data_IF_324712887859
#
_entry.id   IF_324712887859
#
_cell.length_a   1.000
_cell.length_b   1.000
_cell.length_c   1.000
_cell.angle_alpha   90.00
_cell.angle_beta   90.00
_cell.angle_gamma   90.00
#
_symmetry.space_group_name_H-M   'P 1'
#
loop_
_entity.id
_entity.type
_entity.pdbx_description
1 polymer ?
#
# COMPACT_ATOMS: atom_id res chain seq x y z
N UNK A 1 -18.45 -30.91 -24.87
CA UNK A 1 -18.92 -32.51 -24.60
C UNK A 1 -17.85 -33.43 -24.29
N UNK A 2 -18.06 -32.89 -22.87
CA UNK A 2 -17.47 -34.13 -21.83
C UNK A 2 -18.92 -34.30 -20.83
N UNK A 3 -19.96 -33.98 -20.91
CA UNK A 3 -20.94 -33.51 -20.18
C UNK A 3 -22.03 -34.86 -20.20
N UNK A 4 -21.38 -35.72 -21.27
CA UNK A 4 -22.74 -37.07 -22.05
C UNK A 4 -22.23 -38.54 -21.49
N UNK A 5 -21.00 -38.86 -20.39
CA UNK A 5 -20.60 -40.07 -20.16
C UNK A 5 -20.80 -40.64 -18.99
N UNK A 6 -21.21 -39.27 -17.84
CA UNK A 6 -21.07 -39.72 -16.68
C UNK A 6 -22.88 -40.57 -16.59
N UNK A 7 -23.58 -40.83 -17.47
CA UNK A 7 -25.10 -41.35 -17.09
C UNK A 7 -24.82 -43.17 -17.68
N UNK A 8 -23.84 -43.57 -17.54
CA UNK A 8 -24.31 -45.51 -17.30
C UNK A 8 -23.21 -45.91 -16.51
N UNK A 9 -23.53 -46.48 -15.51
CA UNK A 9 -22.88 -46.45 -13.87
C UNK A 9 -22.71 -47.94 -14.27
N UNK A 10 -20.84 -48.06 -13.95
CA UNK A 10 -20.41 -49.23 -14.17
C UNK A 10 -18.91 -49.24 -14.04
N UNK A 11 -18.59 -48.65 -12.61
CA UNK A 11 -17.66 -48.49 -12.25
C UNK A 11 -17.49 -48.41 -10.21
N UNK A 12 -17.42 -49.91 -9.74
CA UNK A 12 -17.10 -49.95 -8.04
C UNK A 12 -16.45 -49.26 -7.52
N UNK A 13 -16.85 -49.01 -6.30
CA UNK A 13 -16.07 -47.90 -5.22
C UNK A 13 -14.82 -48.49 -4.11
N UNK A 14 -13.99 -48.91 -5.04
CA UNK A 14 -12.54 -48.90 -4.48
C UNK A 14 -11.64 -48.28 -5.49
N UNK A 15 -11.39 -47.07 -6.55
CA UNK A 15 -9.92 -46.40 -6.50
C UNK A 15 -9.75 -44.89 -6.93
N UNK A 16 -10.73 -44.61 -5.56
CA UNK A 16 -10.94 -42.90 -5.61
C UNK A 16 -9.86 -42.58 -4.46
N UNK A 17 -8.40 -43.09 -4.97
CA UNK A 17 -7.52 -42.29 -3.80
C UNK A 17 -6.27 -42.20 -4.89
N UNK A 18 -5.52 -40.59 -4.58
CA UNK A 18 -4.77 -40.32 -5.37
C UNK A 18 -4.52 -40.19 -7.21
N UNK A 19 -5.29 -38.50 -6.95
CA UNK A 19 -4.98 -37.89 -8.10
C UNK A 19 -5.14 -36.64 -7.60
N UNK A 20 -4.52 -36.16 -6.36
CA UNK A 20 -4.32 -34.51 -6.41
C UNK A 20 -2.88 -34.36 -5.50
N UNK A 21 -2.09 -34.51 -6.47
CA UNK A 21 -0.53 -33.39 -5.82
C UNK A 21 -0.37 -33.34 -7.05
N UNK A 22 -0.82 -32.66 -8.52
CA UNK A 22 -0.09 -31.98 -9.47
C UNK A 22 -0.48 -30.30 -9.94
N UNK A 23 -0.90 -29.76 -8.95
CA UNK A 23 -1.88 -28.45 -9.40
C UNK A 23 -1.47 -27.38 -8.42
N UNK A 24 -0.90 -27.71 -7.32
CA UNK A 24 -0.44 -27.43 -6.26
C UNK A 24 1.76 -27.47 -6.61
N UNK A 25 2.33 -28.38 -7.20
CA UNK A 25 3.41 -28.68 -6.87
C UNK A 25 3.96 -27.54 -8.03
N UNK A 26 3.09 -27.55 -9.28
CA UNK A 26 3.00 -26.63 -10.33
C UNK A 26 3.38 -25.19 -10.19
N UNK A 27 2.33 -24.69 -9.10
CA UNK A 27 2.14 -23.27 -8.45
C UNK A 27 3.65 -23.13 -7.96
N UNK A 28 3.83 -23.70 -7.43
CA UNK A 28 5.31 -23.84 -6.32
C UNK A 28 6.90 -23.69 -7.13
N UNK A 29 6.48 -24.61 -8.32
CA UNK A 29 7.73 -24.22 -9.59
C UNK A 29 7.55 -23.22 -10.66
N UNK A 30 6.27 -22.88 -10.72
CA UNK A 30 6.06 -21.40 -11.21
C UNK A 30 6.51 -20.18 -10.35
N UNK A 31 6.37 -20.03 -9.29
CA UNK A 31 6.98 -19.31 -8.08
C UNK A 31 8.45 -18.62 -7.95
N UNK A 32 9.15 -20.20 -7.82
CA UNK A 32 10.39 -20.45 -8.10
C UNK A 32 10.69 -19.73 -9.47
N UNK A 33 10.56 -19.94 -10.84
CA UNK A 33 10.72 -19.64 -12.61
C UNK A 33 10.32 -17.75 -11.72
N UNK A 34 9.44 -17.18 -11.60
CA UNK A 34 9.28 -15.80 -11.57
C UNK A 34 10.72 -15.60 -10.78
N UNK A 35 10.94 -16.08 -9.65
CA UNK A 35 12.19 -15.47 -8.71
C UNK A 35 13.74 -15.54 -10.07
N UNK A 36 13.99 -16.64 -10.92
CA UNK A 36 14.87 -16.92 -11.03
C UNK A 36 14.77 -15.61 -12.42
N UNK A 37 13.45 -15.56 -13.17
CA UNK A 37 13.11 -14.21 -14.42
C UNK A 37 13.31 -13.23 -13.86
N UNK A 38 12.64 -12.51 -12.65
CA UNK A 38 12.80 -11.48 -12.09
C UNK A 38 14.23 -10.87 -11.38
N UNK A 39 14.25 -12.12 -10.48
CA UNK A 39 16.12 -12.25 -10.25
C UNK A 39 17.14 -11.52 -11.21
N UNK A 40 16.99 -12.22 -12.50
CA UNK A 40 17.70 -12.30 -13.34
C UNK A 40 17.69 -10.89 -14.08
N UNK A 41 16.58 -9.93 -14.21
CA UNK A 41 16.26 -8.98 -14.42
C UNK A 41 16.52 -7.73 -14.44
N UNK A 42 17.78 -7.48 -13.25
CA UNK A 42 17.91 -6.47 -12.71
C UNK A 42 19.19 -7.08 -11.52
N UNK A 43 20.07 -6.10 -11.28
CA UNK A 43 21.31 -5.92 -10.53
C UNK A 43 20.58 -5.76 -9.06
N UNK A 44 19.80 -6.40 -8.35
CA UNK A 44 19.45 -6.53 -6.62
C UNK A 44 20.01 -6.80 -5.47
N UNK A 45 20.73 -5.99 -4.43
CA UNK A 45 21.11 -5.92 -3.82
C UNK A 45 20.05 -6.14 -2.50
N UNK A 46 20.28 -6.93 -1.73
CA UNK A 46 19.23 -7.63 -0.70
C UNK A 46 20.08 -8.19 0.66
N UNK A 47 19.76 -7.35 1.88
CA UNK A 47 20.14 -7.47 3.39
C UNK A 47 19.24 -8.30 4.12
N UNK A 48 18.87 -9.82 3.79
CA UNK A 48 18.06 -10.87 4.65
C UNK A 48 18.19 -10.37 5.81
N UNK A 49 16.94 -10.11 6.45
CA UNK A 49 17.03 -9.83 8.37
C UNK A 49 15.26 -10.23 8.55
N UNK A 50 14.84 -11.18 7.27
CA UNK A 50 13.46 -12.14 7.82
C UNK A 50 13.65 -12.45 8.84
N UNK A 51 12.43 -13.23 9.67
CA UNK A 51 11.97 -13.88 10.50
C UNK A 51 10.71 -14.96 10.04
N UNK A 52 10.30 -14.63 8.63
CA UNK A 52 8.90 -15.85 8.22
C UNK A 52 8.07 -15.76 8.78
N UNK A 53 7.69 -13.99 9.02
CA UNK A 53 6.43 -13.78 9.50
C UNK A 53 5.26 -14.10 8.21
N UNK A 54 4.18 -14.08 8.73
CA UNK A 54 2.98 -13.88 7.51
C UNK A 54 2.66 -12.95 7.41
N UNK A 55 3.08 -11.78 8.05
CA UNK A 55 3.09 -10.49 7.86
C UNK A 55 4.39 -9.79 7.52
N UNK A 56 4.41 -8.86 6.08
CA UNK A 56 5.52 -8.15 5.49
C UNK A 56 5.06 -6.59 5.70
N UNK A 57 5.63 -5.52 6.64
CA UNK A 57 5.65 -4.67 5.84
C UNK A 57 6.81 -3.80 5.10
N UNK A 58 6.25 -2.96 3.81
CA UNK A 58 7.07 -2.82 2.78
C UNK A 58 7.08 -1.57 2.42
N UNK A 59 7.83 -1.05 2.94
CA UNK A 59 8.67 0.20 3.01
C UNK A 59 9.06 0.91 1.93
N UNK A 60 8.89 1.66 1.08
CA UNK A 60 9.29 2.21 -0.45
C UNK A 60 9.72 3.48 0.26
N UNK A 61 11.26 3.96 0.03
CA UNK A 61 12.18 4.66 0.82
C UNK A 61 13.26 5.00 -0.58
N UNK A 62 13.49 6.25 -0.23
CA UNK A 62 14.64 6.66 -1.03
C UNK A 62 15.41 8.35 -1.65
N UNK A 63 14.40 8.94 -1.28
CA UNK A 63 14.51 10.03 -2.70
C UNK A 63 13.41 11.04 -1.09
N UNK A 64 12.76 10.86 -0.49
CA UNK A 64 12.68 11.94 0.51
C UNK A 64 13.27 12.11 1.80
N UNK A 65 14.68 11.85 1.43
CA UNK A 65 15.28 12.19 2.63
C UNK A 65 15.15 13.27 4.43
N UNK A 66 14.89 14.31 3.40
CA UNK A 66 13.77 15.48 4.33
C UNK A 66 13.07 15.20 5.04
N UNK A 67 12.19 13.81 4.67
CA UNK A 67 10.71 14.08 5.52
C UNK A 67 11.86 12.63 6.68
N UNK A 68 12.78 12.00 6.84
CA UNK A 68 12.74 11.31 7.42
C UNK A 68 13.04 10.78 8.61
N UNK A 69 13.24 12.38 9.33
CA UNK A 69 13.34 12.79 10.87
C UNK A 69 11.80 13.15 11.49
N UNK A 70 10.55 13.20 10.16
CA UNK A 70 9.32 13.41 11.03
C UNK A 70 8.51 11.95 10.99
N UNK A 71 8.81 10.88 9.71
CA UNK A 71 8.88 9.68 9.61
C UNK A 71 8.51 8.44 10.30
N UNK A 72 10.12 8.72 10.53
CA UNK A 72 10.95 7.21 10.39
C UNK A 72 10.85 6.83 12.34
N UNK A 73 10.58 8.07 12.97
CA UNK A 73 9.89 7.76 14.94
C UNK A 73 8.80 6.76 14.36
N UNK A 74 8.07 7.80 13.90
CA UNK A 74 6.53 7.05 13.59
C UNK A 74 6.25 6.17 13.04
N UNK A 75 7.34 5.76 12.13
CA UNK A 75 7.49 4.03 11.61
C UNK A 75 7.44 3.18 12.66
N UNK A 76 8.97 3.66 13.36
CA UNK A 76 8.94 2.78 14.62
C UNK A 76 8.24 2.52 15.21
N UNK A 77 7.21 3.60 15.83
CA UNK A 77 5.93 3.41 16.93
C UNK A 77 4.88 2.37 16.20
N UNK A 78 4.86 2.61 15.05
CA UNK A 78 3.32 1.88 14.34
C UNK A 78 4.06 0.75 14.12
N UNK A 79 4.79 -0.19 14.32
CA UNK A 79 5.47 -1.62 13.32
C UNK A 79 4.79 -2.49 14.97
N UNK A 80 4.08 -3.43 13.67
CA UNK A 80 3.48 -4.63 14.16
C UNK A 80 4.62 -5.94 14.09
N UNK A 81 4.18 -6.82 15.00
CA UNK A 81 4.69 -8.24 15.18
C UNK A 81 5.30 -8.90 13.23
N UNK A 82 5.67 -8.24 12.67
CA UNK A 82 5.76 -8.73 10.93
C UNK A 82 7.29 -8.64 10.65
N UNK A 83 7.28 -9.16 9.49
CA UNK A 83 8.77 -8.55 8.91
C UNK A 83 8.54 -7.44 8.22
N UNK A 84 9.47 -6.73 8.12
CA UNK A 84 9.47 -5.29 8.12
C UNK A 84 10.75 -5.46 6.72
N UNK A 85 10.35 -4.74 5.94
CA UNK A 85 11.93 -4.36 4.35
C UNK A 85 11.48 -2.92 3.74
N UNK A 86 12.83 -2.26 3.85
CA UNK A 86 12.81 -1.22 3.03
C UNK A 86 12.99 -1.79 1.90
N UNK A 87 12.37 -0.97 1.43
CA UNK A 87 12.56 -1.59 -0.54
C UNK A 87 13.31 -0.01 -1.31
N UNK A 88 14.36 -0.12 -1.53
CA UNK A 88 14.93 1.42 -2.14
C UNK A 88 15.10 1.19 -3.97
N UNK A 89 14.28 1.61 -4.73
CA UNK A 89 14.31 1.40 -6.49
C UNK A 89 15.18 2.21 -6.81
N UNK A 90 16.10 1.93 -7.55
CA UNK A 90 17.06 2.52 -8.76
C UNK A 90 18.09 3.12 -8.08
N UNK A 91 18.15 2.61 -6.41
CA UNK A 91 19.52 2.78 -5.44
C UNK A 91 19.72 2.44 -4.04
N UNK A 92 20.99 2.51 -3.72
CA UNK A 92 21.18 2.20 -3.10
C UNK A 92 21.88 3.36 -1.81
N UNK A 93 20.57 3.25 -0.67
CA UNK A 93 21.10 4.07 0.37
C UNK A 93 22.32 3.65 1.62
N UNK A 94 23.37 4.25 2.25
CA UNK A 94 24.04 3.96 3.17
C UNK A 94 23.18 4.00 4.81
N UNK A 95 22.38 5.15 4.21
CA UNK A 95 21.74 5.49 5.42
C UNK A 95 20.77 4.55 5.90
N UNK A 96 19.73 4.36 4.91
CA UNK A 96 18.46 3.24 4.82
C UNK A 96 19.23 1.63 5.20
N UNK A 97 20.24 1.51 4.74
CA UNK A 97 21.25 0.03 5.11
C UNK A 97 21.23 -0.28 6.28
N UNK A 98 22.10 1.13 7.23
CA UNK A 98 22.62 1.14 8.10
C UNK A 98 21.49 1.46 9.59
N UNK A 99 19.94 2.00 9.00
CA UNK A 99 18.98 2.22 9.82
C UNK A 99 18.47 0.52 9.94
N UNK A 100 17.98 -0.03 8.42
CA UNK A 100 17.68 -1.36 8.76
C UNK A 100 18.66 -2.47 9.40
N UNK A 101 19.76 -2.22 9.26
CA UNK A 101 21.21 -3.07 9.94
C UNK A 101 20.69 -2.69 12.11
N UNK A 102 20.64 -1.82 12.05
CA UNK A 102 19.85 -1.05 13.51
C UNK A 102 18.71 -1.79 14.17
N UNK A 103 17.89 -1.62 12.89
CA UNK A 103 16.32 -2.63 13.44
C UNK A 103 15.96 -3.55 12.93
N UNK A 104 17.29 -4.51 12.75
CA UNK A 104 17.07 -5.76 12.42
C UNK A 104 15.76 -6.13 11.18
N UNK A 105 15.62 -5.01 10.18
CA UNK A 105 14.94 -4.81 8.93
C UNK A 105 15.80 -5.31 7.86
N UNK A 106 14.82 -6.27 7.33
CA UNK A 106 15.96 -6.05 5.73
C UNK A 106 15.89 -5.12 4.91
N UNK A 107 16.78 -4.97 4.06
CA UNK A 107 17.13 -3.92 3.08
C UNK A 107 17.33 -4.53 1.53
N UNK A 108 15.80 -4.04 0.80
CA UNK A 108 15.93 -4.37 -0.79
C UNK A 108 16.41 -3.11 -1.47
N UNK A 109 17.51 -3.61 -2.57
CA UNK A 109 17.43 -2.07 -3.88
C UNK A 109 17.85 -2.39 -5.24
N UNK A 110 17.29 -2.11 -5.67
CA UNK A 110 17.25 -2.55 -7.14
C UNK A 110 18.29 -1.19 -8.07
N UNK A 111 19.09 -1.60 -9.19
CA UNK A 111 19.41 -0.34 -10.27
C UNK A 111 18.67 -0.06 -11.28
N UNK A 112 17.42 -0.53 -11.29
CA UNK A 112 16.72 -0.20 -11.87
C UNK A 112 15.12 0.73 -11.33
N UNK A 113 15.36 2.35 -11.84
CA UNK A 113 14.13 2.73 -10.78
C UNK A 113 12.75 2.40 -11.41
N UNK A 114 12.32 1.46 -10.78
CA UNK A 114 10.77 1.11 -11.33
C UNK A 114 10.06 0.32 -10.38
N UNK A 115 9.38 1.57 -9.19
CA UNK A 115 9.03 1.23 -7.96
C UNK A 115 8.25 -0.26 -8.34
N UNK A 116 7.25 -0.72 -9.27
CA UNK A 116 6.34 -2.06 -9.33
C UNK A 116 7.92 -3.41 -9.24
N UNK A 117 9.02 -3.13 -9.86
CA UNK A 117 9.56 -4.08 -10.08
C UNK A 117 10.40 -4.36 -8.66
N UNK A 118 10.46 -3.03 -7.90
CA UNK A 118 11.57 -3.63 -6.55
C UNK A 118 10.56 -3.93 -5.74
N UNK A 119 8.58 -3.43 -5.19
CA UNK A 119 8.19 -3.66 -4.50
C UNK A 119 8.06 -5.53 -4.86
N UNK A 120 7.77 -6.09 -6.32
CA UNK A 120 7.70 -7.29 -6.67
C UNK A 120 8.40 -8.11 -6.41
N UNK A 121 9.75 -7.84 -6.09
CA UNK A 121 11.23 -8.69 -5.18
C UNK A 121 10.65 -8.67 -4.17
N UNK A 122 10.76 -7.38 -3.82
CA UNK A 122 10.43 -7.71 -2.27
C UNK A 122 9.41 -8.56 -1.52
N UNK A 123 7.88 -8.60 -2.32
CA UNK A 123 7.16 -9.57 -2.26
C UNK A 123 7.34 -11.17 -2.49
N UNK A 124 8.12 -11.28 -3.48
CA UNK A 124 9.10 -12.38 -3.78
C UNK A 124 9.65 -13.20 -2.73
N UNK A 125 10.65 -12.36 -2.05
CA UNK A 125 11.75 -12.53 -1.28
C UNK A 125 11.27 -12.63 0.02
N UNK A 126 10.08 -12.66 0.54
CA UNK A 126 9.50 -12.85 1.81
C UNK A 126 8.26 -13.83 1.62
N UNK A 127 8.61 -15.05 1.46
CA UNK A 127 7.99 -16.50 0.40
C UNK A 127 6.66 -16.61 1.56
N UNK A 128 7.03 -16.61 2.72
CA UNK A 128 6.24 -16.91 3.90
C UNK A 128 4.71 -15.11 4.34
N UNK A 129 5.15 -14.48 3.91
CA UNK A 129 3.88 -13.67 4.14
C UNK A 129 2.75 -13.36 3.11
N UNK A 130 1.77 -13.70 3.65
CA UNK A 130 0.36 -13.60 3.57
C UNK A 130 -0.06 -12.57 3.59
N UNK A 131 -0.18 -11.62 4.30
CA UNK A 131 -0.46 -10.66 4.46
C UNK A 131 0.37 -9.35 3.86
N UNK A 132 -0.04 -8.20 3.16
CA UNK A 132 1.07 -7.26 2.67
C UNK A 132 0.66 -5.79 3.40
N UNK A 133 1.68 -5.30 3.66
CA UNK A 133 1.25 -3.77 4.51
C UNK A 133 2.66 -2.62 3.33
N UNK A 134 1.89 -1.94 2.40
CA UNK A 134 2.62 -0.82 1.47
C UNK A 134 2.58 0.27 2.62
N UNK A 135 3.73 0.60 2.75
CA UNK A 135 3.97 2.00 3.14
C UNK A 135 4.55 2.74 2.35
N UNK A 136 4.51 3.89 1.87
CA UNK A 136 5.40 5.00 1.50
C UNK A 136 5.98 5.82 2.64
N UNK A 137 7.20 6.49 2.41
CA UNK A 137 8.52 7.44 3.20
C UNK A 137 7.85 8.37 3.62
N UNK A 138 6.85 8.61 3.03
CA UNK A 138 6.17 10.50 3.52
C UNK A 138 4.70 10.32 3.50
N UNK A 139 4.34 8.81 4.55
CA UNK A 139 3.30 8.99 5.59
C UNK A 139 3.70 9.13 7.09
N UNK A 140 2.94 9.83 7.84
CA UNK A 140 2.72 10.03 8.94
C UNK A 140 1.99 9.23 9.45
N UNK A 141 2.63 8.66 10.18
CA UNK A 141 1.82 7.32 11.59
C UNK A 141 1.11 7.46 12.41
N UNK A 142 0.46 7.26 13.08
CA UNK A 142 0.18 7.20 14.34
C UNK A 142 0.68 5.93 15.22
N UNK A 143 0.84 5.77 16.12
CA UNK A 143 1.56 4.50 16.79
C UNK A 143 0.39 3.21 16.81
N UNK A 144 -0.92 3.52 16.57
CA UNK A 144 -2.11 2.33 16.45
C UNK A 144 -2.66 1.84 15.01
N UNK A 145 -1.82 2.98 13.95
CA UNK A 145 -2.05 2.78 12.56
C UNK A 145 -2.00 1.74 11.74
N UNK A 146 -0.95 0.75 11.77
CA UNK A 146 -0.94 -0.34 11.17
C UNK A 146 -1.32 -1.54 11.87
N UNK A 147 -1.51 -1.60 13.36
CA UNK A 147 -2.25 -2.70 14.03
C UNK A 147 -4.23 -2.58 13.87
N UNK A 148 -4.48 -1.10 13.59
CA UNK A 148 -6.02 -1.25 13.10
C UNK A 148 -6.26 -1.09 11.97
N UNK A 149 -5.46 -0.99 10.89
CA UNK A 149 -5.45 -1.17 9.43
C UNK A 149 -5.64 -2.80 9.26
N UNK A 150 -4.50 -3.53 10.08
CA UNK A 150 -4.80 -4.94 10.34
C UNK A 150 -5.79 -5.52 10.53
N UNK A 151 -6.27 -4.91 11.92
CA UNK A 151 -6.99 -5.19 12.59
C UNK A 151 -8.83 -5.27 11.59
N UNK A 152 -9.01 -4.26 11.27
CA UNK A 152 -10.00 -3.90 10.16
C UNK A 152 -9.78 -5.02 8.82
N UNK A 153 -8.97 -5.14 8.20
CA UNK A 153 -8.90 -5.87 7.02
C UNK A 153 -9.17 -7.66 7.57
N UNK A 154 -8.96 -8.03 8.86
CA UNK A 154 -9.58 -9.15 9.12
C UNK A 154 -10.69 -8.86 10.10
N UNK A 155 -11.38 -7.82 9.94
CA UNK A 155 -12.63 -7.99 10.24
C UNK A 155 -13.79 -8.20 8.97
N UNK A 156 -13.06 -7.09 8.19
CA UNK A 156 -14.19 -6.89 7.08
C UNK A 156 -14.15 -8.24 6.57
N UNK A 157 -12.69 -9.13 6.20
CA UNK A 157 -12.87 -10.41 5.72
C UNK A 157 -13.44 -11.01 6.44
N UNK A 158 -13.71 -11.47 8.13
CA UNK A 158 -14.65 -12.08 8.65
C UNK A 158 -15.74 -11.92 8.27
N UNK A 159 -16.36 -10.79 8.25
CA UNK A 159 -17.91 -10.40 7.84
C UNK A 159 -18.41 -10.92 7.28
N UNK A 160 -17.49 -10.85 5.67
CA UNK A 160 -17.68 -11.91 4.68
C UNK A 160 -18.73 -11.16 3.46
N UNK A 161 -18.94 -9.88 3.90
CA UNK A 161 -19.89 -9.18 3.09
C UNK A 161 -19.30 -8.47 1.88
N UNK A 162 -17.99 -8.27 2.05
CA UNK A 162 -17.54 -7.73 1.00
C UNK A 162 -15.58 -8.43 1.05
N UNK A 163 -15.25 -8.65 -0.06
CA UNK A 163 -14.01 -9.54 0.09
C UNK A 163 -13.04 -8.41 -0.17
N UNK A 164 -12.09 -7.85 0.42
CA UNK A 164 -11.48 -6.12 0.35
C UNK A 164 -9.99 -7.02 -0.85
N UNK A 165 -10.05 -6.19 -1.69
CA UNK A 165 -8.72 -5.85 -2.29
C UNK A 165 -7.42 -5.68 -1.40
N UNK A 166 -7.79 -4.42 -1.24
CA UNK A 166 -6.90 -3.71 -0.01
C UNK A 166 -8.07 -3.15 0.87
N UNK A 167 -7.20 -2.51 1.89
CA UNK A 167 -8.08 -2.23 3.26
C UNK A 167 -7.07 -0.56 3.40
N UNK A 168 -7.48 0.66 3.56
CA UNK A 168 -6.60 1.15 3.56
C UNK A 168 -6.88 2.45 4.52
N UNK A 169 -6.08 3.13 5.35
CA UNK A 169 -6.35 4.39 6.90
C UNK A 169 -7.21 5.46 6.06
N UNK A 170 -8.20 6.07 6.95
CA UNK A 170 -8.12 7.49 6.51
C UNK A 170 -7.28 8.57 6.35
N UNK A 171 -6.97 9.23 4.91
CA UNK A 171 -5.56 9.94 4.75
C UNK A 171 -6.60 11.42 4.28
N UNK A 172 -5.75 12.70 4.93
CA UNK A 172 -6.48 13.85 4.97
C UNK A 172 -5.73 14.33 3.64
N UNK A 173 -4.62 14.25 3.14
CA UNK A 173 -4.19 14.28 1.33
C UNK A 173 -4.24 13.00 0.86
N UNK A 174 -5.57 12.89 -0.09
CA UNK A 174 -5.82 11.51 -0.72
C UNK A 174 -7.17 12.35 -1.49
N UNK A 175 -7.29 12.01 -2.69
CA UNK A 175 -8.48 12.12 -3.67
C UNK A 175 -9.64 11.71 -3.80
N UNK A 176 -9.58 10.44 -2.65
CA UNK A 176 -10.52 10.09 -2.32
C UNK A 176 -11.27 10.30 -0.41
N UNK A 177 -10.83 10.45 0.12
CA UNK A 177 -10.36 10.19 1.78
C UNK A 177 -11.25 11.53 1.87
N UNK A 178 -10.20 12.86 1.44
CA UNK A 178 -10.55 14.43 1.66
C UNK A 178 -12.32 15.01 1.65
N UNK A 179 -12.98 14.72 0.47
CA UNK A 179 -14.38 14.89 0.55
C UNK A 179 -14.83 13.84 2.05
N UNK A 180 -14.89 12.82 2.02
CA UNK A 180 -15.50 12.30 3.60
C UNK A 180 -15.29 12.51 4.78
N UNK A 181 -13.77 13.32 4.92
CA UNK A 181 -12.96 13.93 5.93
C UNK A 181 -13.86 15.14 6.01
N UNK A 182 -13.40 16.08 5.44
CA UNK A 182 -14.30 17.14 5.47
C UNK A 182 -15.69 16.96 5.72
N UNK A 183 -16.64 16.30 5.23
CA UNK A 183 -18.35 16.14 5.63
C UNK A 183 -18.12 15.56 6.81
N UNK A 184 -17.29 14.99 7.26
CA UNK A 184 -17.59 14.19 8.99
C UNK A 184 -16.98 15.32 9.83
N UNK A 185 -16.19 15.98 9.23
CA UNK A 185 -15.36 16.97 10.12
C UNK A 185 -16.28 18.02 10.70
N UNK A 186 -17.35 18.54 9.70
CA UNK A 186 -18.23 19.79 9.43
C UNK A 186 -17.47 20.93 8.28
N UNK A 187 -16.37 20.61 7.96
CA UNK A 187 -15.69 21.59 7.34
C UNK A 187 -15.54 21.38 5.21
N UNK A 188 -16.89 20.46 4.63
CA UNK A 188 -17.09 20.52 3.41
C UNK A 188 -17.15 21.96 2.70
N UNK A 189 -18.52 22.68 3.45
CA UNK A 189 -18.37 23.91 3.01
C UNK A 189 -17.62 25.37 3.01
N UNK A 190 -16.50 25.16 4.05
CA UNK A 190 -15.43 26.07 4.50
C UNK A 190 -14.37 25.45 3.29
N UNK A 191 -14.24 24.37 2.96
CA UNK A 191 -12.96 23.85 2.17
C UNK A 191 -13.75 24.72 0.57
N UNK A 192 -15.16 24.15 0.04
CA UNK A 192 -15.50 24.25 -1.03
C UNK A 192 -15.90 26.02 -1.80
N UNK A 193 -15.59 27.02 -0.53
CA UNK A 193 -16.05 27.98 -0.89
C UNK A 193 -14.62 28.52 -1.43
N UNK A 194 -13.36 27.82 -0.89
CA UNK A 194 -12.24 28.16 -1.00
C UNK A 194 -10.99 27.41 -1.94
N UNK A 195 -11.48 26.56 -2.56
CA UNK A 195 -10.71 26.21 -3.19
C UNK A 195 -12.15 25.22 -4.18
N UNK A 196 -12.92 25.24 -4.56
CA UNK A 196 -14.01 24.86 -5.06
C UNK A 196 -14.66 23.47 -4.92
N UNK A 197 -15.03 22.94 -5.46
CA UNK A 197 -16.00 21.61 -5.32
C UNK A 197 -15.37 20.37 -5.29
N UNK A 198 -15.11 19.89 -4.02
CA UNK A 198 -14.84 19.36 -3.19
C UNK A 198 -15.20 17.44 -4.22
N UNK A 199 -14.55 17.20 -5.34
CA UNK A 199 -15.05 16.00 -6.14
C UNK A 199 -14.29 14.55 -5.38
N UNK A 200 -15.05 13.61 -5.62
CA UNK A 200 -13.94 12.41 -5.58
C UNK A 200 -13.09 12.01 -6.65
N UNK A 201 -12.04 12.10 -7.14
CA UNK A 201 -11.69 11.78 -8.00
C UNK A 201 -9.72 11.27 -7.94
N UNK A 202 -9.09 10.39 -8.78
CA UNK A 202 -7.86 10.03 -8.87
C UNK A 202 -7.10 11.36 -9.29
N UNK A 203 -7.19 12.50 -10.26
CA UNK A 203 -6.64 13.28 -10.45
C UNK A 203 -7.48 14.54 -10.13
N UNK A 204 -6.46 15.80 -10.61
CA UNK A 204 -7.15 17.17 -11.19
C UNK A 204 -7.98 17.62 -9.76
N UNK A 205 -8.04 17.19 -8.96
CA UNK A 205 -8.56 18.07 -7.69
C UNK A 205 -7.90 18.61 -6.72
N UNK A 206 -8.32 20.03 -6.20
CA UNK A 206 -7.42 20.49 -5.48
C UNK A 206 -6.54 20.03 -4.32
N UNK A 207 -7.05 18.68 -3.51
CA UNK A 207 -5.97 18.52 -2.81
C UNK A 207 -4.96 17.99 -3.46
N UNK A 208 -4.86 17.14 -4.22
CA UNK A 208 -3.79 17.03 -5.19
C UNK A 208 -2.61 18.00 -5.51
N UNK A 209 -3.59 18.93 -6.48
CA UNK A 209 -2.52 19.85 -7.45
C UNK A 209 -2.80 21.33 -6.62
N UNK A 210 -3.28 21.75 -5.65
CA UNK A 210 -3.31 23.02 -5.50
C UNK A 210 -2.27 22.80 -4.13
N UNK A 211 -1.13 23.35 -3.42
CA UNK A 211 -0.34 23.61 -2.40
C UNK A 211 -1.37 24.38 -0.92
N UNK A 212 -2.36 25.36 -1.42
CA UNK A 212 -2.86 25.96 -0.72
C UNK A 212 -3.76 24.84 0.38
N UNK A 213 -4.26 23.97 -0.53
CA UNK A 213 -5.42 23.20 -0.25
C UNK A 213 -5.02 22.08 0.66
N UNK A 214 -3.43 21.62 0.30
CA UNK A 214 -3.12 20.36 1.38
C UNK A 214 -2.38 21.10 2.66
N UNK A 215 -1.98 22.39 2.50
CA UNK A 215 -1.94 23.43 3.89
C UNK A 215 -2.90 23.18 4.56
N UNK A 216 -4.09 23.81 4.29
CA UNK A 216 -5.54 24.02 4.85
C UNK A 216 -5.74 22.57 5.27
N UNK A 217 -5.34 21.57 4.70
CA UNK A 217 -6.06 20.32 5.22
C UNK A 217 -5.25 19.86 6.53
N UNK A 218 -3.83 19.88 6.10
CA UNK A 218 -3.27 19.85 7.13
C UNK A 218 -3.19 20.60 8.76
N UNK A 219 -3.33 21.78 8.45
CA UNK A 219 -3.99 22.99 9.61
C UNK A 219 -5.37 22.39 10.40
N UNK A 220 -6.18 21.73 9.60
CA UNK A 220 -7.58 21.32 10.20
C UNK A 220 -7.70 20.17 10.21
N UNK A 221 -6.65 18.89 10.50
CA UNK A 221 -6.35 17.93 11.09
C UNK A 221 -5.36 17.48 11.57
N UNK A 222 -4.31 18.76 11.87
CA UNK A 222 -3.56 18.14 12.71
C UNK A 222 -3.75 18.65 13.80
N UNK A 223 -3.70 18.52 15.57
CA UNK A 223 -2.61 17.17 15.37
C UNK A 223 -3.52 15.76 15.34
N UNK A 224 -2.58 15.03 14.50
CA UNK A 224 -3.09 13.79 13.97
C UNK A 224 -4.30 12.70 14.73
N UNK A 225 -3.66 12.69 16.23
CA UNK A 225 -4.23 11.93 17.23
C UNK A 225 -5.63 12.58 17.70
N UNK A 226 -6.25 14.13 17.72
CA UNK A 226 -7.09 14.29 17.80
C UNK A 226 -8.23 14.26 16.62
N UNK A 227 -7.78 14.21 15.44
CA UNK A 227 -8.69 13.76 14.24
C UNK A 227 -8.80 11.87 14.51
N UNK A 228 -8.09 11.32 14.28
CA UNK A 228 -8.20 10.27 14.34
C UNK A 228 -9.22 9.17 15.75
N UNK A 229 -8.76 10.47 17.09
CA UNK A 229 -10.14 10.63 18.07
C UNK A 229 -11.78 10.42 17.35
N UNK A 230 -11.79 11.72 16.96
CA UNK A 230 -13.17 12.02 16.50
C UNK A 230 -12.97 11.10 15.56
N UNK A 231 -13.25 10.27 14.46
CA UNK A 231 -12.82 9.89 13.55
C UNK A 231 -13.47 8.35 13.83
N UNK A 232 -12.59 7.71 14.69
CA UNK A 232 -12.88 6.56 15.79
C UNK A 232 -14.34 6.52 16.01
N UNK A 233 -14.69 7.38 17.08
CA UNK A 233 -15.83 7.86 17.42
C UNK A 233 -17.11 6.88 16.84
N UNK A 234 -17.08 6.82 15.54
CA UNK A 234 -18.00 6.69 14.72
C UNK A 234 -17.46 6.07 13.76
N UNK A 235 -17.47 4.55 13.82
CA UNK A 235 -16.49 3.92 12.56
C UNK A 235 -17.04 3.64 11.50
N UNK A 236 -16.35 3.83 10.21
CA UNK A 236 -17.06 3.32 9.00
C UNK A 236 -15.73 3.28 7.80
N UNK A 237 -16.59 2.22 7.42
CA UNK A 237 -15.82 0.84 6.41
C UNK A 237 -16.67 1.80 5.15
N UNK A 238 -15.69 2.70 3.99
CA UNK A 238 -15.87 3.33 2.82
C UNK A 238 -15.55 2.53 1.49
N UNK A 239 -16.10 2.08 0.32
CA UNK A 239 -16.13 1.37 -0.56
C UNK A 239 -15.38 2.69 -1.44
N UNK A 240 -14.15 2.43 -1.92
CA UNK A 240 -13.56 3.24 -2.73
C UNK A 240 -14.10 2.78 -3.85
N UNK A 241 -14.64 3.68 -5.08
CA UNK A 241 -14.66 3.24 -6.19
C UNK A 241 -14.03 3.77 -7.87
N UNK A 242 -12.79 5.00 -7.23
CA UNK A 242 -11.69 5.10 -7.81
C UNK A 242 -10.54 4.78 -7.37
N UNK A 243 -9.30 5.10 -8.53
CA UNK A 243 -8.28 4.61 -8.28
C UNK A 243 -7.28 5.60 -7.51
N UNK A 244 -7.12 4.71 -5.79
CA UNK A 244 -6.95 5.28 -4.68
C UNK A 244 -5.40 5.41 -5.01
N UNK A 245 -4.48 6.67 -4.38
CA UNK A 245 -3.20 6.93 -4.40
C UNK A 245 -3.05 5.62 -2.41
N UNK A 246 -2.42 4.91 -3.18
CA UNK A 246 -2.14 3.53 -2.32
C UNK A 246 -0.56 3.54 -1.42
N UNK A 247 -0.53 5.01 -0.80
CA UNK A 247 0.58 5.31 0.24
C UNK A 247 0.47 4.73 0.98
N UNK A 248 -0.42 4.00 1.41
CA UNK A 248 -0.65 3.11 3.06
C UNK A 248 -1.98 2.20 2.60
N UNK A 249 -1.36 0.95 2.51
CA UNK A 249 -2.61 -0.34 2.50
C UNK A 249 -2.11 -1.48 2.85
N UNK A 250 -3.02 -2.27 3.20
CA UNK A 250 -3.04 -3.51 3.84
C UNK A 250 -3.74 -4.42 2.34
N UNK A 251 -2.73 -5.42 2.08
CA UNK A 251 -3.68 -6.37 0.88
C UNK A 251 -2.68 -7.91 1.46
N UNK A 252 -4.13 -9.07 0.29
CA UNK A 252 -3.41 -9.97 0.58
C UNK A 252 -2.42 -10.95 -0.44
N UNK A 253 -1.53 -11.54 -0.59
CA UNK A 253 -0.28 -12.25 -1.71
C UNK A 253 -1.75 -12.86 -2.57
N UNK A 254 -2.86 -13.43 -1.74
CA UNK A 254 -3.37 -14.16 -2.88
C UNK A 254 -4.29 -12.64 -4.32
N UNK A 255 -4.52 -11.53 -4.05
CA UNK A 255 -4.52 -10.91 -4.91
C UNK A 255 -3.52 -10.42 -5.54
N UNK A 256 -2.05 -9.99 -5.37
CA UNK A 256 -1.18 -9.86 -5.31
C UNK A 256 -0.65 -11.56 -6.72
N UNK A 257 -0.94 -12.28 -6.23
CA UNK A 257 -0.85 -13.74 -7.37
C UNK A 257 -1.70 -13.41 -8.43
N UNK A 258 -3.07 -13.45 -8.24
CA UNK A 258 -4.32 -13.28 -8.82
C UNK A 258 -4.35 -12.19 -9.99
N UNK A 259 -3.51 -10.58 -9.50
CA UNK A 259 -3.44 -9.70 -10.55
C UNK A 259 -2.22 -9.52 -11.26
N UNK A 260 -1.49 -10.93 -11.00
CA UNK A 260 -0.19 -11.46 -11.68
C UNK A 260 1.13 -10.24 -11.57
N UNK A 261 0.99 -9.88 -10.35
CA UNK A 261 1.79 -8.75 -9.71
C UNK A 261 1.79 -7.27 -10.17
N UNK A 262 2.66 -6.71 -9.79
CA UNK A 262 2.69 -5.18 -10.01
C UNK A 262 3.12 -4.71 -11.27
N UNK A 263 2.94 -4.54 -12.33
CA UNK A 263 3.27 -4.34 -13.86
C UNK A 263 4.96 -3.56 -14.22
N UNK A 264 5.39 -4.00 -14.60
CA UNK A 264 7.22 -3.56 -14.60
C UNK A 264 7.40 -2.75 -16.42
N UNK A 265 7.32 -2.06 -16.25
CA UNK A 265 7.29 -1.49 -17.55
C UNK A 265 8.53 -0.67 -18.29
N UNK A 266 9.37 -1.80 -18.51
CA UNK A 266 11.07 -1.88 -19.38
C UNK A 266 10.80 -0.79 -20.45
N UNK A 267 9.73 -0.68 -21.35
CA UNK A 267 10.30 0.37 -22.76
C UNK A 267 9.76 1.41 -22.17
N UNK A 268 8.63 1.45 -21.36
CA UNK A 268 8.73 3.02 -20.78
C UNK A 268 9.85 3.93 -20.11
N UNK A 269 10.41 3.10 -18.86
CA UNK A 269 11.83 3.10 -18.23
C UNK A 269 12.92 3.81 -19.47
N UNK A 270 13.10 2.69 -20.65
CA UNK A 270 13.95 2.74 -21.51
C UNK A 270 13.67 4.07 -21.92
N UNK A 271 12.56 4.14 -22.16
CA UNK A 271 12.18 5.48 -23.22
C UNK A 271 12.56 7.18 -22.22
N UNK A 272 13.25 6.95 -20.87
CA UNK A 272 12.70 7.95 -19.49
C UNK A 272 11.38 8.18 -19.41
N UNK A 273 10.56 7.53 -19.23
CA UNK A 273 9.14 7.66 -19.06
C UNK A 273 8.98 7.11 -17.34
N UNK A 274 7.98 8.16 -16.64
CA UNK A 274 7.70 7.60 -15.36
C UNK A 274 6.86 6.77 -15.29
N UNK A 275 6.91 5.45 -14.42
CA UNK A 275 6.22 4.29 -13.88
C UNK A 275 5.41 4.50 -12.63
N UNK A 276 5.45 6.04 -12.00
CA UNK A 276 4.95 6.06 -10.90
C UNK A 276 3.50 6.21 -11.41
N UNK A 277 2.84 5.51 -10.04
CA UNK A 277 1.25 5.31 -9.59
C UNK A 277 0.61 3.92 -10.91
N UNK A 278 1.38 3.64 -11.44
CA UNK A 278 1.21 2.26 -12.46
C UNK A 278 1.11 0.67 -11.84
N UNK A 279 1.65 1.52 -10.39
CA UNK A 279 1.44 -0.26 -9.62
C UNK A 279 -0.58 0.60 -9.05
N UNK A 280 -0.15 1.63 -8.43
CA UNK A 280 -2.05 2.10 -7.99
C UNK A 280 -2.98 1.52 -8.94
N UNK A 281 -2.55 1.89 -10.10
CA UNK A 281 -4.10 2.17 -11.22
C UNK A 281 -4.08 0.40 -11.64
N UNK A 282 -2.88 -0.24 -11.60
CA UNK A 282 -3.33 -1.51 -11.67
C UNK A 282 -3.53 -2.59 -10.19
N UNK A 283 -3.79 -2.32 -9.46
CA UNK A 283 -4.33 -2.87 -8.01
C UNK A 283 -5.30 -2.22 -8.36
N UNK A 284 -5.81 -0.98 -8.03
CA UNK A 284 -7.33 -0.91 -8.12
C UNK A 284 -7.85 -1.30 -9.31
N UNK A 285 -7.46 -0.87 -10.38
CA UNK A 285 -8.46 -1.85 -11.55
C UNK A 285 -9.12 -2.96 -10.93
N UNK A 286 -7.48 -4.06 -11.14
CA UNK A 286 -8.03 -5.80 -10.93
C UNK A 286 -8.54 -6.03 -9.67
N UNK A 287 -8.73 -5.27 -8.64
CA UNK A 287 -9.24 -5.25 -7.63
C UNK A 287 -10.68 -5.05 -8.14
N UNK A 288 -11.34 -4.41 -8.43
CA UNK A 288 -12.80 -4.25 -9.62
C UNK A 288 -12.88 -5.34 -10.03
N UNK A 289 -12.26 -5.80 -10.83
CA UNK A 289 -12.68 -7.09 -12.28
C UNK A 289 -12.71 -8.64 -10.83
N UNK A 290 -11.88 -8.33 -9.80
CA UNK A 290 -12.14 -9.51 -9.37
C UNK A 290 -12.97 -9.88 -8.48
N UNK A 291 -13.84 -8.74 -8.33
CA UNK A 291 -15.44 -8.35 -7.26
C UNK A 291 -14.07 -7.87 -6.00
N UNK A 292 -13.17 -7.48 -5.92
CA UNK A 292 -12.76 -7.46 -4.35
C UNK A 292 -12.28 -5.49 -4.20
N UNK A 293 -12.96 -5.58 -3.81
CA UNK A 293 -13.08 -3.32 -4.11
C UNK A 293 -12.08 -2.99 -2.61
N UNK A 294 -11.62 -1.71 -3.40
CA UNK A 294 -10.73 -1.18 -2.49
C UNK A 294 -11.50 -0.45 -1.52
N UNK A 295 -11.13 -0.83 -0.27
CA UNK A 295 -11.95 -0.41 0.84
C UNK A 295 -11.18 0.94 2.52
N UNK A 296 -11.23 2.12 2.43
CA UNK A 296 -11.32 2.91 3.11
C UNK A 296 -11.50 2.97 4.67
N UNK A 297 -10.84 3.12 6.29
CA UNK A 297 -11.88 2.54 7.36
C UNK A 297 -11.13 4.02 7.90
N UNK A 298 -12.30 4.42 8.55
CA UNK A 298 -12.15 5.68 9.60
C UNK A 298 -11.82 5.34 10.91
N UNK A 299 -11.42 3.51 11.02
CA UNK A 299 -10.42 3.32 12.60
C UNK A 299 -8.99 3.00 12.36
N UNK A 300 -8.68 3.56 11.17
CA UNK A 300 -6.87 3.62 10.62
C UNK A 300 -7.05 4.94 10.04
N UNK A 301 -5.84 5.82 10.89
CA UNK A 301 -5.92 7.44 10.09
C UNK A 301 -4.17 7.45 10.08
N UNK A 302 -3.46 8.44 9.08
CA UNK A 302 -2.37 8.71 8.91
C UNK A 302 -2.57 9.78 8.03
N UNK A 303 -1.18 10.62 8.16
CA UNK A 303 -1.30 11.72 7.48
C UNK A 303 -0.53 11.04 6.15
N UNK A 304 -0.55 12.53 4.99
CA UNK A 304 0.48 12.19 3.76
C UNK A 304 0.86 13.22 3.22
N UNK A 305 2.40 13.07 3.14
CA UNK A 305 2.84 14.91 3.76
C UNK A 305 2.44 15.88 2.23
N UNK A 306 2.17 15.37 0.61
CA UNK A 306 1.78 15.75 -0.27
C UNK A 306 2.56 14.93 -1.26
N UNK A 307 1.21 15.27 -2.29
CA UNK A 307 1.20 14.97 -3.91
C UNK A 307 2.31 16.15 -4.28
N UNK A 308 3.25 15.16 -5.86
CA UNK A 308 3.98 15.86 -6.01
C UNK A 308 4.13 17.43 -6.42
N UNK A 309 3.27 17.70 -7.16
CA UNK A 309 2.85 19.61 -7.31
C UNK A 309 2.51 20.31 -6.03
N UNK A 310 2.56 19.61 -4.69
CA UNK A 310 2.38 20.42 -3.90
C UNK A 310 3.68 20.04 -3.02
N UNK A 311 4.61 19.46 -3.02
CA UNK A 311 5.80 18.94 -2.45
C UNK A 311 6.81 20.58 -1.76
N UNK A 312 7.10 21.06 -2.73
CA UNK A 312 7.96 22.33 -2.67
C UNK A 312 7.66 23.30 -1.67
N UNK A 313 6.06 23.40 -1.65
CA UNK A 313 5.73 24.23 -0.38
C UNK A 313 5.07 23.70 0.80
N UNK A 314 5.29 22.52 0.35
CA UNK A 314 4.50 22.04 2.13
C UNK A 314 6.13 21.46 2.90
N UNK A 315 7.28 21.48 2.07
CA UNK A 315 8.37 21.80 2.50
C UNK A 315 8.99 22.64 3.38
N UNK A 316 8.54 23.91 2.72
CA UNK A 316 8.78 25.12 3.32
C UNK A 316 7.66 25.42 4.56
N UNK A 317 6.98 24.81 4.17
CA UNK A 317 5.99 24.48 5.61
C UNK A 317 6.39 23.53 7.09
N UNK A 318 6.91 22.80 6.35
CA UNK A 318 7.85 21.50 7.69
C UNK A 318 8.58 22.45 8.44
N UNK A 319 9.88 23.31 7.45
CA UNK A 319 11.13 24.07 7.65
C UNK A 319 10.36 25.30 8.83
N UNK A 320 9.07 25.64 8.46
CA UNK A 320 8.59 27.07 8.58
C UNK A 320 7.72 27.04 10.20
N UNK A 321 7.09 26.01 10.02
CA UNK A 321 6.15 25.63 11.38
C UNK A 321 5.87 23.63 11.95
N UNK A 322 7.23 23.91 12.30
CA UNK A 322 7.76 21.52 12.06
C UNK A 322 6.50 21.15 13.01
N UNK A 323 6.10 21.92 14.09
CA UNK A 323 5.47 21.97 15.02
C UNK A 323 3.51 21.14 14.23
N UNK A 324 3.11 21.14 13.30
CA UNK A 324 1.99 20.61 12.56
C UNK A 324 2.43 19.43 12.35
N UNK A 325 3.65 19.01 12.10
CA UNK A 325 4.09 17.68 12.08
C UNK A 325 4.82 16.56 12.80
N UNK A 326 4.93 17.27 14.09
CA UNK A 326 5.52 16.88 15.11
C UNK A 326 4.75 15.64 15.75
N UNK A 327 5.27 14.91 16.51
CA UNK A 327 4.54 13.57 17.24
C UNK A 327 4.07 14.52 18.40
#
# INVERSE_FOLDING_TARGET
MAAELVARGTVTSRQARNVIPSVYSGLKTWAKGIDRRLGSLDRVRFEDRSRGSTQLICMLAGYKRDLWPFVMPRFKAALIDADVCIVSPGMYSDELASLCLSEGWSYLSTATNDVSLAQNIGFALHDKAELFIKLDEDMFLLENTISKLVEEYHRIKAEGIVDPGFVAPMIPVNGFCYRYLLKMLGLLGEFEQRFGRARVAASGVPIQTDPAAAIWMWEHTAPLEETAARLSATPRTLLCPIQFSIGLIAFERSLWDAIGHFPVFRRRLLAGQSTLGADEAHICRNAVSLSRPGVVTTRAFAGHFSFGPQYAAMRSLAESAPGLFAL
#
